data_IF_717510763157
#
_entry.id   IF_717510763157
#
_cell.length_a   1.000
_cell.length_b   1.000
_cell.length_c   1.000
_cell.angle_alpha   90.00
_cell.angle_beta   90.00
_cell.angle_gamma   90.00
#
_symmetry.space_group_name_H-M   'P 1'
#
loop_
_entity.id
_entity.type
_entity.pdbx_description
1 polymer ?
#
# COMPACT_ATOMS: atom_id res chain seq x y z
N UNK A 1 -24.74 -11.94 -4.79
CA UNK A 1 -23.92 -9.86 -5.20
C UNK A 1 -24.93 -9.08 -5.39
N UNK A 2 -26.77 -9.61 -5.79
CA UNK A 2 -27.37 -8.86 -6.06
C UNK A 2 -28.44 -8.56 -4.97
N UNK A 3 -28.46 -9.10 -3.78
CA UNK A 3 -28.77 -8.84 -2.73
C UNK A 3 -29.05 -8.29 -1.58
N UNK A 4 -27.10 -7.53 -1.69
CA UNK A 4 -26.14 -6.96 -0.61
C UNK A 4 -26.12 -5.40 -1.56
N UNK A 5 -26.52 -5.75 -2.73
CA UNK A 5 -26.80 -4.68 -3.38
C UNK A 5 -28.27 -3.95 -3.58
N UNK A 6 -29.00 -4.83 -3.53
CA UNK A 6 -30.41 -4.12 -3.39
C UNK A 6 -30.87 -3.70 -1.93
N UNK A 7 -29.71 -3.84 -1.05
CA UNK A 7 -30.07 -3.93 0.41
C UNK A 7 -28.99 -2.47 0.72
N UNK A 8 -28.19 -2.32 -0.13
CA UNK A 8 -27.09 -0.91 -0.16
C UNK A 8 -28.05 0.43 -0.61
N UNK A 9 -28.72 -0.09 -1.63
CA UNK A 9 -29.61 1.01 -2.82
C UNK A 9 -30.85 1.45 -2.05
N UNK A 10 -31.78 0.36 -1.25
CA UNK A 10 -32.57 0.49 -0.27
C UNK A 10 -32.03 1.41 0.94
N UNK A 11 -31.15 1.39 1.35
CA UNK A 11 -30.96 1.92 2.72
C UNK A 11 -30.51 3.25 2.37
N UNK A 12 -29.83 3.62 1.10
CA UNK A 12 -29.30 4.81 0.65
C UNK A 12 -30.41 5.57 0.48
N UNK A 13 -31.46 5.03 -0.55
CA UNK A 13 -32.57 5.58 -1.04
C UNK A 13 -33.58 6.14 0.65
N UNK A 14 -33.72 4.90 1.04
CA UNK A 14 -34.57 5.17 2.72
C UNK A 14 -34.00 5.99 3.29
N UNK A 15 -32.67 6.51 3.74
CA UNK A 15 -32.06 7.45 4.23
C UNK A 15 -32.24 8.79 3.50
N UNK A 16 -31.99 8.80 2.06
CA UNK A 16 -32.39 9.98 1.99
C UNK A 16 -33.73 10.61 1.52
N UNK A 17 -34.86 9.62 1.85
CA UNK A 17 -36.27 9.73 2.00
C UNK A 17 -36.49 10.21 3.63
N UNK A 18 -35.93 9.75 4.70
CA UNK A 18 -35.69 10.35 5.86
C UNK A 18 -35.21 11.66 6.39
N UNK A 19 -34.43 11.98 5.41
CA UNK A 19 -33.21 13.16 5.99
C UNK A 19 -34.09 14.23 5.55
N UNK A 20 -35.52 14.22 4.70
CA UNK A 20 -36.33 14.83 4.63
C UNK A 20 -36.07 16.90 3.73
N UNK A 21 -35.78 16.18 2.70
CA UNK A 21 -36.19 17.66 1.30
C UNK A 21 -36.93 17.45 0.43
N UNK A 22 -37.97 16.32 0.16
CA UNK A 22 -38.27 16.06 -1.06
C UNK A 22 -39.51 16.05 -1.60
N UNK A 23 -40.13 16.98 -0.05
CA UNK A 23 -41.61 17.13 0.02
C UNK A 23 -42.54 18.52 -1.62
N UNK A 24 -41.33 18.67 -2.15
CA UNK A 24 -42.43 19.80 -3.24
C UNK A 24 -41.07 19.42 -4.56
N UNK A 25 -41.35 18.90 -5.17
CA UNK A 25 -40.61 18.79 -6.68
C UNK A 25 -42.17 18.21 -7.44
N UNK A 26 -42.24 19.51 -8.67
CA UNK A 26 -43.64 19.24 -9.24
C UNK A 26 -43.44 17.81 -10.70
N UNK A 27 -44.79 17.98 -10.57
CA UNK A 27 -44.71 16.47 -11.46
C UNK A 27 -43.96 16.37 -12.63
N UNK A 28 -43.38 17.07 -13.39
CA UNK A 28 -42.59 17.51 -14.26
C UNK A 28 -40.70 17.03 -14.30
N UNK A 29 -40.93 17.27 -13.30
CA UNK A 29 -38.65 17.56 -13.02
C UNK A 29 -38.88 15.92 -11.99
N UNK A 30 -39.86 15.02 -11.82
CA UNK A 30 -39.75 13.55 -11.28
C UNK A 30 -39.27 12.76 -12.30
N UNK A 31 -39.22 12.68 -13.19
CA UNK A 31 -38.79 11.66 -14.24
C UNK A 31 -37.26 12.09 -14.58
N UNK A 32 -36.77 13.22 -15.14
CA UNK A 32 -35.24 13.34 -15.26
C UNK A 32 -34.90 13.18 -13.65
N UNK A 33 -35.25 13.68 -12.54
CA UNK A 33 -34.53 13.04 -11.04
C UNK A 33 -34.18 11.93 -11.07
N UNK A 34 -35.70 10.78 -11.47
CA UNK A 34 -35.04 9.53 -11.57
C UNK A 34 -33.98 8.83 -12.24
N UNK A 35 -34.07 9.59 -13.41
CA UNK A 35 -33.07 9.17 -14.09
C UNK A 35 -31.88 9.59 -14.04
N UNK A 36 -31.12 10.81 -12.98
CA UNK A 36 -29.87 11.17 -12.79
C UNK A 36 -29.33 10.07 -11.59
N UNK A 37 -30.45 10.23 -10.39
CA UNK A 37 -30.01 9.47 -9.56
C UNK A 37 -29.87 8.20 -9.50
N UNK A 38 -30.75 7.13 -10.61
CA UNK A 38 -30.07 5.93 -10.89
C UNK A 38 -28.57 5.97 -11.75
N UNK A 39 -28.13 6.96 -12.64
CA UNK A 39 -27.20 6.93 -13.34
C UNK A 39 -26.16 6.90 -12.31
N UNK A 40 -25.97 7.92 -11.38
CA UNK A 40 -25.25 8.04 -9.83
C UNK A 40 -24.84 6.84 -9.32
N UNK A 41 -26.59 6.03 -8.64
CA UNK A 41 -26.63 4.68 -8.98
C UNK A 41 -25.48 3.78 -9.02
N UNK A 42 -26.05 3.54 -10.23
CA UNK A 42 -25.41 3.07 -11.89
C UNK A 42 -24.08 3.12 -11.67
N UNK A 43 -23.56 4.31 -11.33
CA UNK A 43 -22.10 4.68 -11.06
C UNK A 43 -21.03 3.98 -9.81
N UNK A 44 -21.62 4.06 -8.49
CA UNK A 44 -21.47 3.61 -7.59
C UNK A 44 -21.69 1.89 -7.88
N UNK A 45 -22.80 1.23 -8.41
CA UNK A 45 -22.68 0.10 -8.77
C UNK A 45 -21.37 -0.87 -9.66
N UNK A 46 -21.19 -0.09 -10.70
CA UNK A 46 -19.87 -0.16 -11.35
C UNK A 46 -18.52 0.12 -10.46
N UNK A 47 -18.42 0.91 -9.73
CA UNK A 47 -17.20 1.13 -8.76
C UNK A 47 -17.20 -0.26 -7.75
N UNK A 48 -18.58 0.01 -7.42
CA UNK A 48 -18.87 -1.89 -6.45
C UNK A 48 -18.43 -2.88 -7.12
N UNK A 49 -18.10 -2.81 -8.13
CA UNK A 49 -17.85 -4.00 -9.53
C UNK A 49 -16.41 -4.46 -9.63
N UNK A 50 -16.28 -3.06 -9.93
CA UNK A 50 -14.37 -2.81 -10.81
C UNK A 50 -13.72 -2.55 -9.42
N UNK A 51 -13.54 -1.87 -8.65
CA UNK A 51 -12.52 -1.67 -7.37
C UNK A 51 -12.76 -2.58 -6.63
N UNK A 52 -11.62 -2.68 -6.03
CA UNK A 52 -11.42 -3.84 -4.53
C UNK A 52 -11.25 -3.03 -3.10
N UNK A 53 -12.30 -3.13 -2.79
CA UNK A 53 -13.00 -2.38 -1.36
C UNK A 53 -12.13 -2.79 -0.32
N UNK A 54 -11.50 -4.33 -0.58
CA UNK A 54 -10.55 -4.67 0.30
C UNK A 54 -8.99 -4.37 0.00
N UNK A 55 -8.92 -3.14 -0.30
CA UNK A 55 -7.52 -3.14 -0.73
C UNK A 55 -7.63 -1.53 0.34
N UNK A 56 -6.44 -1.40 0.98
CA UNK A 56 -6.76 -0.23 1.50
C UNK A 56 -6.10 0.91 0.79
N UNK A 57 -6.24 1.23 -0.38
CA UNK A 57 -5.49 2.30 -1.41
C UNK A 57 -7.11 2.77 -2.14
N UNK A 58 -8.01 2.10 -2.21
CA UNK A 58 -9.39 2.23 -3.04
C UNK A 58 -10.40 2.89 -2.08
N UNK A 59 -10.03 2.38 -0.72
CA UNK A 59 -11.03 3.60 0.44
C UNK A 59 -10.93 4.92 0.21
N UNK A 60 -9.70 5.26 0.63
CA UNK A 60 -9.45 7.34 -0.38
C UNK A 60 -9.82 7.43 -1.57
N UNK A 61 -9.83 6.80 -2.37
CA UNK A 61 -10.13 7.35 -3.64
C UNK A 61 -11.69 7.37 -3.83
N UNK A 62 -12.39 6.02 -3.30
CA UNK A 62 -13.98 6.01 -3.40
C UNK A 62 -14.41 6.94 -2.76
N UNK A 63 -14.20 6.97 -1.14
CA UNK A 63 -14.21 8.52 -0.84
C UNK A 63 -14.45 9.47 -1.33
N UNK A 64 -13.45 9.97 -2.21
CA UNK A 64 -13.90 11.12 -2.60
C UNK A 64 -14.39 11.35 -3.88
N UNK A 65 -14.30 9.95 -4.78
CA UNK A 65 -15.93 10.10 -6.05
C UNK A 65 -17.16 9.97 -5.46
N UNK A 66 -17.19 9.31 -4.47
CA UNK A 66 -18.80 9.30 -3.51
C UNK A 66 -19.27 10.45 -3.00
N UNK A 67 -18.34 11.40 -2.36
CA UNK A 67 -18.11 12.49 -1.89
C UNK A 67 -18.70 13.79 -3.22
N UNK A 68 -17.93 13.62 -4.28
CA UNK A 68 -18.64 14.31 -5.22
C UNK A 68 -20.04 13.77 -5.96
N UNK A 69 -20.22 12.29 -6.05
CA UNK A 69 -21.56 12.12 -7.00
C UNK A 69 -22.21 12.72 -5.71
N UNK A 70 -22.30 12.55 -4.55
CA UNK A 70 -23.37 13.38 -3.56
C UNK A 70 -23.12 14.44 -3.82
N UNK A 71 -22.01 15.52 -3.95
CA UNK A 71 -22.50 17.19 -4.15
C UNK A 71 -23.24 17.20 -5.69
N UNK A 72 -22.87 16.70 -6.54
CA UNK A 72 -23.56 16.57 -8.05
C UNK A 72 -24.94 16.53 -7.88
N UNK A 73 -25.54 15.45 -7.09
CA UNK A 73 -26.72 14.86 -6.65
C UNK A 73 -27.60 16.38 -6.15
N UNK A 74 -26.90 16.98 -5.11
CA UNK A 74 -27.57 18.31 -4.61
C UNK A 74 -27.30 19.11 -5.17
N UNK A 75 -26.25 19.52 -5.94
CA UNK A 75 -26.18 20.16 -7.42
C UNK A 75 -27.42 20.49 -7.89
N UNK A 76 -27.83 19.34 -8.40
CA UNK A 76 -29.18 19.06 -9.23
C UNK A 76 -30.08 19.42 -8.78
N UNK A 77 -30.35 19.18 -7.35
CA UNK A 77 -31.74 19.31 -6.39
C UNK A 77 -31.87 20.87 -6.08
N UNK A 78 -30.37 21.43 -6.15
CA UNK A 78 -30.45 23.15 -5.87
C UNK A 78 -30.54 23.76 -7.04
N UNK A 79 -30.78 23.43 -8.29
CA UNK A 79 -31.07 24.01 -9.55
C UNK A 79 -29.75 24.74 -9.91
N UNK A 80 -28.24 24.25 -9.23
CA UNK A 80 -27.21 24.78 -9.60
C UNK A 80 -26.59 24.46 -11.16
N UNK A 81 -26.98 23.19 -11.17
CA UNK A 81 -26.50 22.38 -12.02
C UNK A 81 -28.06 21.68 -13.54
N UNK A 82 -27.54 21.81 -14.80
CA UNK A 82 -28.65 21.02 -15.74
C UNK A 82 -28.48 19.59 -15.34
N UNK A 83 -29.38 18.72 -15.74
CA UNK A 83 -29.55 17.57 -15.93
C UNK A 83 -28.48 16.97 -16.52
N UNK A 84 -28.27 17.59 -18.19
CA UNK A 84 -27.05 17.28 -19.01
C UNK A 84 -25.73 17.20 -18.34
N UNK A 85 -25.52 18.36 -18.07
CA UNK A 85 -24.13 18.71 -16.95
C UNK A 85 -23.47 17.37 -16.05
N UNK A 86 -24.54 17.46 -15.48
CA UNK A 86 -25.04 16.38 -14.29
C UNK A 86 -24.38 14.89 -14.75
N UNK A 87 -25.13 14.56 -15.71
CA UNK A 87 -24.99 13.21 -16.69
C UNK A 87 -23.15 13.32 -17.16
N UNK A 88 -22.54 14.22 -17.87
CA UNK A 88 -21.83 14.50 -18.54
C UNK A 88 -20.32 14.29 -17.67
N UNK A 89 -20.56 14.79 -16.27
CA UNK A 89 -19.84 14.68 -15.24
C UNK A 89 -19.51 13.60 -14.22
N UNK A 90 -20.87 12.78 -14.45
CA UNK A 90 -21.14 11.07 -14.08
C UNK A 90 -20.15 10.31 -15.04
N UNK A 91 -19.95 10.72 -16.29
CA UNK A 91 -19.87 10.06 -17.30
C UNK A 91 -18.09 10.41 -17.15
N UNK A 92 -18.14 10.95 -17.02
CA UNK A 92 -16.07 11.82 -16.79
C UNK A 92 -15.96 10.89 -15.45
N UNK A 93 -16.99 10.56 -14.37
CA UNK A 93 -16.42 10.62 -13.29
C UNK A 93 -15.91 9.06 -13.55
N UNK A 94 -16.73 7.69 -14.01
CA UNK A 94 -16.64 6.53 -14.82
C UNK A 94 -15.29 6.68 -15.21
N UNK A 95 -14.99 7.35 -16.26
CA UNK A 95 -13.74 7.40 -17.11
C UNK A 95 -12.48 7.20 -15.95
N UNK A 96 -12.78 8.43 -15.20
CA UNK A 96 -11.79 8.42 -14.22
C UNK A 96 -11.64 7.39 -13.25
N UNK A 97 -12.33 6.80 -12.75
CA UNK A 97 -12.56 5.26 -11.88
C UNK A 97 -11.74 3.79 -12.99
N UNK A 98 -11.80 3.87 -14.25
CA UNK A 98 -11.47 3.06 -14.83
C UNK A 98 -10.05 3.51 -15.40
N UNK A 99 -9.39 5.15 -15.30
CA UNK A 99 -7.91 5.21 -15.45
C UNK A 99 -7.44 4.82 -13.93
N UNK A 100 -8.39 4.84 -12.91
CA UNK A 100 -7.50 4.56 -11.72
C UNK A 100 -7.49 3.38 -11.25
N UNK A 101 -8.50 2.37 -12.59
CA UNK A 101 -8.04 0.94 -12.02
C UNK A 101 -6.94 0.83 -13.14
N UNK A 102 -6.68 1.29 -14.01
CA UNK A 102 -5.72 0.72 -15.26
C UNK A 102 -4.42 1.26 -14.49
N UNK A 103 -4.32 2.57 -13.59
CA UNK A 103 -2.81 2.97 -13.37
C UNK A 103 -2.72 1.86 -11.93
N UNK A 104 -3.39 1.70 -10.77
CA UNK A 104 -3.59 0.80 -10.02
C UNK A 104 -2.87 -0.49 -10.62
N UNK A 105 -3.42 -1.20 -11.56
CA UNK A 105 -3.17 -2.48 -12.07
C UNK A 105 -1.21 -2.30 -12.57
N UNK A 106 -1.01 -1.10 -13.09
CA UNK A 106 0.06 -0.68 -14.03
C UNK A 106 1.31 -0.54 -12.76
N UNK A 107 0.95 -0.07 -11.54
CA UNK A 107 1.71 0.48 -10.38
C UNK A 107 1.71 -0.81 -9.52
N UNK A 108 0.56 -1.50 -9.83
CA UNK A 108 0.94 -3.39 -9.14
C UNK A 108 2.40 -3.95 -9.87
N UNK A 109 1.77 -3.96 -10.84
CA UNK A 109 2.62 -5.28 -11.88
C UNK A 109 4.19 -4.48 -12.17
N UNK A 110 4.39 -3.35 -12.53
CA UNK A 110 6.04 -2.44 -12.67
C UNK A 110 6.75 -2.00 -11.42
N UNK A 111 5.83 -1.68 -10.74
CA UNK A 111 6.58 -0.84 -9.14
C UNK A 111 6.59 -2.24 -7.89
N UNK A 112 5.44 -2.77 -7.76
CA UNK A 112 5.47 -3.44 -6.57
C UNK A 112 6.30 -5.26 -7.33
N UNK A 113 5.61 -5.27 -8.42
CA UNK A 113 6.36 -6.49 -9.20
C UNK A 113 5.74 -8.05 -7.90
N UNK A 114 4.29 -7.70 -7.84
CA UNK A 114 3.47 -8.83 -7.65
C UNK A 114 2.53 -8.98 -8.76
N UNK A 115 2.68 -10.43 -8.83
CA UNK A 115 1.69 -11.32 -9.85
C UNK A 115 0.57 -10.73 -9.59
N UNK A 116 -0.22 -10.65 -10.64
CA UNK A 116 -1.87 -10.06 -10.57
C UNK A 116 -2.28 -11.49 -10.25
N UNK A 117 -2.63 -12.06 -9.05
CA UNK A 117 -3.04 -13.35 -8.70
C UNK A 117 -4.36 -13.15 -8.74
N UNK A 118 -4.94 -12.81 -10.20
CA UNK A 118 -6.27 -13.03 -10.66
C UNK A 118 -7.22 -11.89 -10.53
N UNK A 119 -7.97 -11.17 -11.60
CA UNK A 119 -8.74 -9.83 -11.77
C UNK A 119 -9.86 -10.24 -11.03
N UNK A 120 -10.10 -10.85 -10.14
CA UNK A 120 -11.55 -10.83 -9.00
C UNK A 120 -10.88 -10.27 -8.03
N UNK A 121 -12.18 -9.22 -7.78
CA UNK A 121 -12.51 -8.88 -6.11
C UNK A 121 -12.31 -9.52 -5.45
N UNK A 122 -11.17 -9.80 -4.42
CA UNK A 122 -10.41 -10.66 -3.58
C UNK A 122 -11.76 -10.59 -2.58
N UNK A 123 -12.51 -9.29 -2.16
CA UNK A 123 -13.55 -8.77 -0.95
C UNK A 123 -14.84 -9.71 -1.54
N UNK A 124 -15.54 -10.00 -3.09
CA UNK A 124 -16.59 -10.64 -3.88
C UNK A 124 -16.43 -12.22 -3.31
N UNK A 125 -15.28 -12.36 -3.21
CA UNK A 125 -15.45 -13.83 -3.17
C UNK A 125 -15.09 -14.40 -1.36
N UNK A 126 -14.49 -13.24 -0.87
CA UNK A 126 -14.47 -13.26 1.46
C UNK A 126 -15.72 -12.94 1.45
N UNK A 127 -16.82 -12.29 1.15
CA UNK A 127 -17.99 -12.18 1.63
C UNK A 127 -18.83 -13.42 1.14
N UNK A 128 -18.59 -14.50 0.52
CA UNK A 128 -19.52 -15.52 0.01
C UNK A 128 -18.67 -16.87 1.00
N UNK A 129 -17.73 -16.66 1.71
CA UNK A 129 -16.86 -17.66 1.98
C UNK A 129 -15.67 -17.39 2.78
N UNK A 130 -16.34 -16.69 4.19
CA UNK A 130 -15.17 -17.58 5.39
C UNK A 130 -15.35 -18.47 6.25
N UNK A 131 -14.28 -19.75 6.07
CA UNK A 131 -14.80 -20.85 7.14
C UNK A 131 -14.08 -20.40 8.06
N UNK A 132 -15.24 -20.38 9.31
CA UNK A 132 -15.27 -20.14 10.38
C UNK A 132 -13.87 -20.82 10.70
N UNK A 133 -12.38 -20.42 11.00
CA UNK A 133 -11.26 -21.24 11.34
C UNK A 133 -11.60 -21.36 12.84
N UNK A 134 -11.97 -21.78 13.79
CA UNK A 134 -11.49 -22.15 15.24
C UNK A 134 -10.28 -21.78 15.42
N UNK A 135 -10.29 -20.45 16.21
CA UNK A 135 -8.39 -20.43 16.39
C UNK A 135 -8.88 -21.22 17.54
N UNK A 136 -7.99 -22.36 17.70
CA UNK A 136 -7.81 -23.19 18.67
C UNK A 136 -6.38 -22.30 20.17
N UNK A 137 -6.60 -22.74 21.54
CA UNK A 137 -5.62 -22.60 21.90
C UNK A 137 -4.76 -23.48 21.83
N UNK A 138 -3.58 -23.00 22.51
CA UNK A 138 -1.81 -23.84 22.10
C UNK A 138 -1.89 -25.33 22.84
N UNK A 139 -2.86 -25.17 24.36
CA UNK A 139 -3.30 -26.44 24.82
C UNK A 139 -4.45 -27.43 23.85
N UNK A 140 -5.08 -26.73 23.09
CA UNK A 140 -6.48 -27.43 22.24
C UNK A 140 -5.75 -27.60 20.97
N UNK A 141 -4.40 -27.09 20.41
CA UNK A 141 -3.65 -27.86 19.31
C UNK A 141 -3.00 -28.65 19.20
N UNK A 142 -2.20 -29.03 20.73
CA UNK A 142 -1.74 -30.21 21.21
C UNK A 142 -2.68 -31.15 21.57
N UNK A 143 -3.47 -31.16 21.83
CA UNK A 143 -4.50 -31.65 22.32
C UNK A 143 -5.39 -32.90 21.50
N UNK A 144 -5.09 -32.14 19.90
CA UNK A 144 -5.53 -32.48 19.12
C UNK A 144 -5.10 -33.74 18.57
N UNK A 145 -5.89 -35.38 18.53
CA UNK A 145 -5.22 -36.69 18.33
C UNK A 145 -4.58 -36.19 16.54
N UNK A 146 -3.26 -36.56 16.61
CA UNK A 146 -2.55 -36.52 15.65
C UNK A 146 -2.76 -37.24 14.48
N UNK A 147 -3.59 -36.43 13.53
CA UNK A 147 -3.99 -37.00 12.37
C UNK A 147 -3.18 -37.63 11.93
N UNK A 148 -2.94 -39.00 11.81
CA UNK A 148 -1.92 -39.74 11.34
C UNK A 148 -2.62 -40.38 9.87
N UNK A 149 -3.90 -39.92 9.46
CA UNK A 149 -4.22 -40.40 7.94
C UNK A 149 -4.10 -38.87 7.07
N UNK A 150 -3.51 -37.68 7.56
CA UNK A 150 -3.21 -36.67 7.24
C UNK A 150 -1.90 -36.89 5.88
N UNK A 151 -2.57 -36.26 4.72
CA UNK A 151 -1.39 -36.27 3.66
C UNK A 151 0.40 -35.69 3.96
N UNK A 152 0.63 -35.34 4.89
CA UNK A 152 1.49 -35.02 5.68
C UNK A 152 2.18 -36.02 6.22
N UNK A 153 1.67 -37.23 6.65
CA UNK A 153 1.71 -38.33 7.48
C UNK A 153 1.91 -39.68 6.65
N UNK A 154 1.06 -39.48 5.36
CA UNK A 154 1.09 -40.48 4.33
C UNK A 154 2.58 -40.59 4.05
N UNK A 155 3.41 -41.95 4.09
CA UNK A 155 4.82 -41.55 3.24
C UNK A 155 4.63 -41.84 1.50
N UNK A 156 3.88 -40.83 1.23
CA UNK A 156 3.78 -40.57 -0.07
C UNK A 156 4.66 -39.33 -0.42
N UNK A 157 6.25 -39.02 -0.10
CA UNK A 157 7.01 -39.11 -0.59
C UNK A 157 7.35 -39.96 -1.51
N UNK A 158 6.35 -39.64 -2.80
CA UNK A 158 6.96 -40.79 -3.91
C UNK A 158 8.24 -40.56 -4.13
N UNK A 159 8.86 -42.12 -4.43
CA UNK A 159 10.31 -41.99 -4.39
C UNK A 159 11.24 -41.22 -5.01
N UNK A 160 11.31 -39.86 -4.90
CA UNK A 160 11.89 -39.42 -5.84
C UNK A 160 13.11 -39.72 -6.20
N UNK A 161 12.77 -40.58 -7.34
CA UNK A 161 14.48 -40.90 -8.19
C UNK A 161 15.70 -40.01 -8.56
N UNK A 162 15.70 -39.15 -7.65
CA UNK A 162 16.96 -38.03 -7.21
C UNK A 162 18.46 -39.10 -7.06
N UNK A 163 18.44 -39.64 -8.83
CA UNK A 163 19.34 -40.85 -8.87
C UNK A 163 20.90 -39.79 -8.83
N UNK A 164 20.74 -38.36 -9.31
CA UNK A 164 22.20 -37.72 -8.50
C UNK A 164 21.59 -36.08 -7.61
N UNK A 165 21.56 -36.04 -6.65
CA UNK A 165 21.49 -34.62 -5.87
C UNK A 165 23.10 -33.77 -6.70
N UNK A 166 22.63 -32.54 -7.40
CA UNK A 166 23.98 -32.11 -7.93
C UNK A 166 23.85 -31.11 -7.09
N UNK A 167 25.16 -30.01 -6.67
CA UNK A 167 25.11 -29.02 -6.03
C UNK A 167 26.92 -28.58 -7.06
N UNK A 168 25.98 -27.39 -7.70
CA UNK A 168 27.36 -26.60 -8.06
C UNK A 168 27.58 -24.84 -7.40
N UNK A 169 28.47 -24.81 -7.42
CA UNK A 169 28.69 -23.21 -6.87
C UNK A 169 29.37 -22.50 -7.98
N UNK A 170 29.09 -21.37 -8.01
CA UNK A 170 29.34 -20.33 -9.16
C UNK A 170 31.25 -19.94 -8.93
N UNK A 171 30.91 -20.08 -7.56
CA UNK A 171 32.45 -18.99 -6.98
C UNK A 171 33.45 -20.05 -6.46
N UNK A 172 34.39 -19.48 -7.17
CA UNK A 172 35.86 -20.59 -6.84
C UNK A 172 36.33 -20.56 -5.09
N UNK A 173 36.59 -21.75 -5.09
CA UNK A 173 36.88 -22.15 -3.24
C UNK A 173 37.81 -22.50 -3.34
N UNK A 174 39.31 -21.76 -2.12
CA UNK A 174 40.28 -22.65 -2.11
C UNK A 174 39.97 -24.12 -1.41
N UNK A 175 41.07 -24.41 -1.38
CA UNK A 175 41.25 -25.66 -0.44
C UNK A 175 41.87 -25.27 0.68
N UNK A 176 40.59 -26.08 1.58
CA UNK A 176 40.33 -25.95 2.75
C UNK A 176 39.56 -24.61 3.72
N UNK A 177 38.80 -23.91 3.01
CA UNK A 177 37.99 -22.91 2.90
C UNK A 177 36.46 -23.66 3.12
N UNK A 178 36.07 -22.88 3.77
CA UNK A 178 34.33 -23.16 3.71
C UNK A 178 33.37 -23.13 2.54
N UNK A 179 32.41 -23.62 2.04
CA UNK A 179 32.00 -23.73 0.96
C UNK A 179 30.67 -23.27 1.48
N UNK A 180 30.27 -22.21 0.73
CA UNK A 180 29.06 -21.44 1.07
C UNK A 180 27.63 -21.94 -0.05
N UNK A 181 26.73 -21.90 0.18
CA UNK A 181 25.19 -22.08 -0.79
C UNK A 181 24.41 -20.95 -0.42
N UNK A 182 23.54 -20.13 -1.00
CA UNK A 182 23.05 -18.75 -0.76
C UNK A 182 21.68 -20.16 -0.87
N UNK A 183 20.74 -20.09 0.42
CA UNK A 183 19.85 -21.12 1.14
C UNK A 183 18.49 -20.00 0.42
N UNK A 184 18.05 -19.07 0.27
CA UNK A 184 17.34 -18.51 -0.81
C UNK A 184 17.17 -16.60 -0.42
N UNK A 185 16.40 -16.43 -1.19
CA UNK A 185 16.13 -14.88 -1.01
C UNK A 185 15.37 -14.36 0.35
N UNK A 186 15.76 -14.97 1.12
CA UNK A 186 14.83 -14.39 2.57
C UNK A 186 15.50 -13.35 3.29
N UNK A 187 14.48 -13.04 4.12
CA UNK A 187 14.73 -11.83 5.24
C UNK A 187 15.04 -12.39 6.16
N UNK A 188 15.66 -11.60 7.27
CA UNK A 188 16.31 -12.08 8.19
C UNK A 188 14.99 -12.70 9.51
N UNK A 189 13.86 -12.29 9.28
CA UNK A 189 12.75 -12.39 10.22
C UNK A 189 12.15 -13.71 9.51
N UNK A 190 12.65 -14.40 8.26
CA UNK A 190 12.39 -15.94 7.43
C UNK A 190 13.60 -16.69 8.46
N UNK A 191 14.65 -16.20 8.09
CA UNK A 191 15.82 -17.03 8.38
C UNK A 191 15.63 -17.24 9.97
N UNK A 192 15.46 -16.38 10.52
CA UNK A 192 15.19 -16.76 12.06
C UNK A 192 14.25 -17.80 12.61
N UNK A 193 13.33 -17.44 11.95
CA UNK A 193 11.64 -18.60 11.92
C UNK A 193 11.27 -19.85 11.52
N UNK A 194 12.89 -19.94 10.17
CA UNK A 194 13.08 -21.35 9.53
C UNK A 194 14.67 -21.96 10.41
N UNK A 195 15.31 -21.60 10.49
CA UNK A 195 17.35 -21.72 10.52
C UNK A 195 17.65 -21.47 11.36
N UNK A 196 16.82 -20.24 12.68
CA UNK A 196 17.46 -19.62 14.09
C UNK A 196 18.34 -18.81 14.08
N UNK A 197 18.96 -18.40 13.05
CA UNK A 197 20.01 -17.27 12.61
C UNK A 197 19.27 -15.90 11.85
N UNK A 198 20.13 -14.96 11.77
CA UNK A 198 20.14 -13.57 10.97
C UNK A 198 21.36 -13.27 10.72
N UNK A 199 21.20 -12.53 9.60
CA UNK A 199 22.86 -11.98 8.65
C UNK A 199 22.77 -10.60 8.65
N UNK A 200 23.68 -9.76 9.21
CA UNK A 200 24.20 -8.34 8.72
C UNK A 200 24.18 -8.25 7.37
N UNK A 201 23.28 -7.19 7.37
CA UNK A 201 23.41 -6.42 6.07
C UNK A 201 23.05 -7.62 5.05
N UNK A 202 21.97 -8.33 5.39
CA UNK A 202 21.17 -9.23 4.49
C UNK A 202 20.58 -8.23 3.54
N UNK A 203 20.99 -8.13 1.92
CA UNK A 203 20.29 -8.13 0.91
C UNK A 203 18.65 -8.20 0.76
N UNK A 204 18.25 -9.03 1.06
CA UNK A 204 17.00 -9.20 0.89
C UNK A 204 16.30 -9.35 2.47
N UNK A 205 16.74 -8.47 3.22
CA UNK A 205 15.84 -8.08 4.55
C UNK A 205 14.81 -7.06 3.79
N UNK A 206 14.06 -7.05 5.07
CA UNK A 206 13.12 -6.49 5.15
C UNK A 206 12.04 -6.07 6.24
N UNK A 207 11.96 -4.69 6.67
CA UNK A 207 10.94 -4.17 7.76
C UNK A 207 9.47 -4.01 7.74
N UNK A 208 8.60 -4.47 8.37
CA UNK A 208 7.63 -3.87 8.23
C UNK A 208 6.62 -2.44 8.80
N UNK A 209 6.76 -1.48 8.26
CA UNK A 209 5.79 -0.20 8.46
C UNK A 209 4.23 -0.62 8.86
N UNK A 210 3.65 -0.44 10.22
CA UNK A 210 2.35 -0.88 10.24
C UNK A 210 1.71 0.77 10.43
N UNK A 211 0.92 1.25 9.76
CA UNK A 211 -0.30 2.64 10.06
C UNK A 211 -0.98 2.06 10.04
N UNK A 212 -1.83 2.79 10.79
CA UNK A 212 -3.02 2.89 11.33
C UNK A 212 -3.71 4.00 10.34
N UNK A 213 -4.40 3.69 8.88
CA UNK A 213 -4.84 3.98 8.18
C UNK A 213 -6.37 5.15 8.20
N UNK A 214 -6.67 3.95 9.10
CA UNK A 214 -8.47 4.39 9.47
C UNK A 214 -8.02 5.92 9.70
N UNK A 215 -7.39 6.68 10.88
CA UNK A 215 -7.09 7.96 11.09
C UNK A 215 -7.07 8.82 10.24
N UNK A 216 -6.58 8.73 9.01
CA UNK A 216 -6.66 9.56 7.66
C UNK A 216 -7.63 10.06 6.80
N UNK A 217 -8.93 9.15 7.25
CA UNK A 217 -10.12 9.01 6.42
C UNK A 217 -11.05 10.18 7.14
N UNK A 218 -11.50 11.12 6.15
CA UNK A 218 -11.99 12.05 7.10
C UNK A 218 -13.55 12.06 6.36
N UNK A 219 -13.86 11.23 5.58
CA UNK A 219 -15.99 11.60 5.35
C UNK A 219 -15.90 10.26 5.60
N UNK A 220 -17.27 10.04 6.17
CA UNK A 220 -18.54 9.15 6.75
C UNK A 220 -18.46 8.28 5.98
N UNK A 221 -18.45 7.80 4.54
CA UNK A 221 -18.49 7.17 3.33
C UNK A 221 -17.23 6.25 3.82
N UNK A 222 -16.00 6.76 3.93
CA UNK A 222 -15.12 6.05 3.94
C UNK A 222 -14.86 5.48 5.22
N UNK A 223 -15.56 5.74 6.24
CA UNK A 223 -15.75 5.19 7.42
C UNK A 223 -16.75 3.88 7.51
N UNK A 224 -17.68 4.41 6.58
CA UNK A 224 -19.14 3.51 6.63
C UNK A 224 -18.03 2.39 5.96
N UNK A 225 -17.46 2.42 4.71
CA UNK A 225 -16.89 1.62 4.24
C UNK A 225 -15.97 0.60 5.02
N UNK A 226 -15.62 1.10 5.93
CA UNK A 226 -14.27 0.27 6.69
C UNK A 226 -15.08 -0.90 7.91
N UNK A 227 -16.52 0.12 8.44
CA UNK A 227 -16.91 -0.73 9.23
C UNK A 227 -17.77 -1.99 8.35
N UNK A 228 -18.72 -1.54 7.52
CA UNK A 228 -19.46 -2.30 6.67
C UNK A 228 -18.69 -3.54 6.54
N UNK A 229 -17.76 -3.57 6.01
CA UNK A 229 -16.60 -4.46 5.21
C UNK A 229 -15.73 -5.11 6.36
N UNK A 230 -15.81 -4.69 7.74
CA UNK A 230 -14.82 -5.27 8.53
C UNK A 230 -13.21 -5.26 8.13
N UNK A 231 -12.82 -4.23 7.31
CA UNK A 231 -11.60 -4.15 7.36
C UNK A 231 -10.77 -3.87 8.03
N UNK A 232 -9.18 -4.30 8.15
CA UNK A 232 -8.26 -4.14 9.39
C UNK A 232 -7.72 -2.58 9.04
N UNK A 233 -7.92 -2.17 10.76
CA UNK A 233 -7.19 -0.55 10.50
C UNK A 233 -6.25 -0.37 10.53
N UNK A 234 -5.09 -1.30 10.19
CA UNK A 234 -4.00 -1.07 9.89
C UNK A 234 -3.53 -1.57 8.52
N UNK A 235 -2.54 -1.21 7.43
CA UNK A 235 -2.31 -0.98 6.76
C UNK A 235 -0.69 -1.55 6.99
N UNK A 236 0.27 -2.73 6.39
CA UNK A 236 1.33 -2.83 6.11
C UNK A 236 2.01 -2.29 5.05
N UNK A 237 3.29 -1.86 5.26
CA UNK A 237 3.93 -1.50 4.21
C UNK A 237 5.22 -2.28 4.24
N UNK A 238 5.91 -2.34 3.47
CA UNK A 238 7.19 -3.40 3.23
C UNK A 238 8.76 -2.55 2.77
N UNK A 239 9.31 -1.90 3.87
CA UNK A 239 10.41 -1.04 3.76
C UNK A 239 11.61 -2.25 3.45
N UNK A 240 12.18 -1.92 2.50
CA UNK A 240 13.84 -2.73 2.16
C UNK A 240 15.14 -1.01 2.40
N UNK A 241 15.95 -1.44 2.21
CA UNK A 241 17.41 -0.46 2.44
C UNK A 241 17.56 -0.37 0.59
N UNK A 242 17.39 -1.20 -0.41
CA UNK A 242 17.47 -0.54 -1.61
C UNK A 242 16.72 -0.32 -2.24
N UNK A 243 15.17 -0.36 -1.97
CA UNK A 243 14.41 0.28 -2.78
C UNK A 243 13.72 1.36 -2.11
N UNK A 244 13.03 2.54 -2.54
CA UNK A 244 12.57 3.47 -1.87
C UNK A 244 11.08 2.85 -1.65
N UNK A 245 10.05 3.62 -0.55
CA UNK A 245 9.05 3.04 -0.41
C UNK A 245 8.03 3.26 -1.47
N UNK A 246 7.97 3.14 -2.42
CA UNK A 246 6.98 3.82 -3.37
C UNK A 246 5.20 4.02 -2.58
N UNK A 247 5.10 2.39 -2.54
CA UNK A 247 3.92 2.25 -1.93
C UNK A 247 3.50 2.76 -0.90
N UNK A 248 4.49 3.24 -0.07
CA UNK A 248 3.94 3.76 0.98
C UNK A 248 4.13 5.53 0.65
N UNK A 249 4.57 6.02 -0.27
CA UNK A 249 4.38 7.31 -0.67
C UNK A 249 3.05 7.16 -1.51
N UNK A 250 2.56 6.96 -2.37
CA UNK A 250 1.65 7.03 -2.88
C UNK A 250 0.41 6.44 -2.15
N UNK A 251 0.76 5.76 -0.74
CA UNK A 251 -0.22 6.24 0.32
C UNK A 251 -1.12 7.48 1.04
N UNK A 252 0.62 7.88 1.01
CA UNK A 252 0.13 9.29 1.34
C UNK A 252 -0.55 10.34 0.22
N UNK A 253 -0.10 10.02 -1.04
CA UNK A 253 -0.29 11.10 -1.74
C UNK A 253 -1.90 10.92 -1.71
N UNK A 254 -2.84 9.39 -1.38
CA UNK A 254 -3.96 9.47 -1.74
C UNK A 254 -4.57 9.87 -0.59
N UNK A 255 -4.06 9.88 0.44
CA UNK A 255 -4.77 11.18 1.68
C UNK A 255 -4.72 12.39 1.39
N UNK A 256 -4.26 12.86 0.88
CA UNK A 256 -4.03 14.27 0.16
C UNK A 256 -4.62 14.37 -1.03
N UNK A 257 -4.58 13.71 -1.38
CA UNK A 257 -5.93 14.02 -3.26
C UNK A 257 -7.02 13.98 -2.72
N UNK A 258 -7.41 14.68 -4.31
CA UNK A 258 -8.42 15.38 -3.84
C UNK A 258 -8.63 15.61 -5.36
N UNK A 259 -10.51 15.03 -5.68
CA UNK A 259 -10.88 14.88 -7.13
C UNK A 259 -10.97 16.12 -7.72
N UNK A 260 -11.03 17.43 -6.94
CA UNK A 260 -11.59 18.26 -7.94
C UNK A 260 -10.23 19.88 -8.18
N UNK A 261 -9.30 19.06 -7.84
CA UNK A 261 -8.18 19.65 -7.84
C UNK A 261 -7.15 18.78 -8.93
N UNK A 262 -6.78 17.54 -8.59
CA UNK A 262 -5.69 16.99 -8.99
C UNK A 262 -6.56 15.69 -9.49
N UNK A 263 -5.57 15.53 -11.26
CA UNK A 263 -6.15 13.88 -11.70
C UNK A 263 -5.79 13.19 -11.12
N UNK A 264 -6.20 11.81 -11.96
CA UNK A 264 -6.02 10.55 -11.10
C UNK A 264 -4.69 10.28 -11.48
N UNK A 265 -4.08 10.10 -11.99
CA UNK A 265 -2.91 9.99 -12.93
C UNK A 265 -1.62 10.58 -11.78
N UNK A 266 -2.01 11.50 -10.82
CA UNK A 266 -0.94 12.38 -9.95
C UNK A 266 -0.92 11.73 -9.31
N UNK A 267 -1.99 10.56 -8.73
CA UNK A 267 -1.61 9.57 -7.41
C UNK A 267 -0.77 8.92 -7.18
N UNK A 268 -0.51 8.11 -8.96
CA UNK A 268 1.10 7.12 -9.39
C UNK A 268 1.62 7.78 -9.87
N UNK A 269 2.10 9.14 -10.42
CA UNK A 269 3.02 9.65 -11.21
C UNK A 269 3.55 10.81 -10.49
N UNK A 270 4.44 11.22 -10.68
CA UNK A 270 5.00 12.73 -10.32
C UNK A 270 4.19 14.05 -11.56
N UNK A 271 3.49 14.79 -10.99
CA UNK A 271 2.46 15.71 -11.64
C UNK A 271 2.63 16.85 -11.30
N UNK A 272 1.99 16.85 -9.95
CA UNK A 272 1.52 17.73 -9.02
C UNK A 272 2.53 18.00 -7.67
N UNK A 273 3.55 18.82 -8.08
CA UNK A 273 4.70 19.28 -6.90
C UNK A 273 4.66 19.11 -5.56
N UNK A 274 3.57 20.04 -5.06
CA UNK A 274 2.77 20.07 -3.89
C UNK A 274 1.62 19.16 -3.24
N UNK A 275 1.13 18.44 -3.94
CA UNK A 275 0.69 17.21 -3.53
C UNK A 275 2.03 16.14 -3.20
N UNK A 276 2.50 15.78 -3.92
CA UNK A 276 4.18 15.40 -3.81
C UNK A 276 4.77 15.32 -2.30
N UNK A 277 5.28 16.76 -2.49
CA UNK A 277 5.64 17.59 -0.88
C UNK A 277 4.88 17.19 0.16
N UNK A 278 3.83 17.07 0.51
CA UNK A 278 2.92 16.84 1.68
C UNK A 278 2.75 15.37 1.39
N UNK A 279 2.91 14.49 0.61
CA UNK A 279 3.15 13.33 0.79
C UNK A 279 3.99 13.17 1.42
N UNK A 280 5.20 13.21 0.85
CA UNK A 280 6.64 12.99 1.51
C UNK A 280 6.82 13.40 2.78
N UNK A 281 6.35 14.77 3.12
CA UNK A 281 6.16 15.24 4.89
C UNK A 281 5.64 14.19 5.74
N UNK A 282 4.22 13.48 5.11
CA UNK A 282 3.27 12.73 5.95
C UNK A 282 4.25 11.37 6.08
N UNK A 283 4.97 11.15 4.86
CA UNK A 283 5.27 9.56 4.74
C UNK A 283 6.64 9.79 5.55
N UNK A 284 7.64 10.94 6.06
CA UNK A 284 8.82 11.33 7.24
C UNK A 284 8.63 11.29 8.28
N UNK A 285 7.36 12.02 8.63
CA UNK A 285 5.91 12.21 10.30
C UNK A 285 6.02 10.30 10.35
N UNK A 286 5.21 10.04 9.74
CA UNK A 286 4.97 8.40 9.78
C UNK A 286 6.36 7.95 10.15
N UNK A 287 7.19 7.46 9.68
CA UNK A 287 8.60 6.75 9.36
C UNK A 287 9.40 7.23 10.67
N UNK A 288 9.43 8.45 11.20
CA UNK A 288 10.11 9.26 12.62
C UNK A 288 9.08 8.80 13.68
N UNK A 289 7.88 9.12 13.92
CA UNK A 289 7.25 8.63 14.68
C UNK A 289 7.24 6.89 15.20
N UNK A 290 7.35 5.67 13.71
CA UNK A 290 7.45 4.48 14.09
C UNK A 290 9.39 4.41 14.51
N UNK A 291 10.31 5.11 14.36
CA UNK A 291 11.68 5.14 14.26
C UNK A 291 11.53 5.61 15.80
N UNK A 292 10.98 6.62 16.52
CA UNK A 292 10.82 6.93 17.77
C UNK A 292 10.89 5.94 19.16
N UNK A 293 9.82 4.69 18.36
CA UNK A 293 9.43 4.11 19.45
C UNK A 293 10.67 2.42 19.30
N UNK A 294 11.92 2.79 18.57
CA UNK A 294 12.94 2.08 19.05
C UNK A 294 13.43 2.79 20.45
N UNK A 295 13.99 1.13 21.24
CA UNK A 295 14.71 1.91 22.52
C UNK A 295 16.22 2.32 22.50
N UNK A 296 16.90 1.15 21.70
CA UNK A 296 18.15 1.51 21.47
C UNK A 296 18.50 2.47 20.09
N UNK A 297 19.71 2.46 20.07
CA UNK A 297 20.20 3.62 18.76
C UNK A 297 20.71 2.42 17.98
N UNK A 298 20.85 2.53 17.06
CA UNK A 298 22.33 1.68 15.73
C UNK A 298 23.20 1.82 16.45
N UNK A 299 23.91 2.89 16.98
CA UNK A 299 25.27 2.65 17.63
C UNK A 299 25.27 1.71 19.10
N UNK A 300 23.86 2.09 20.01
CA UNK A 300 24.28 0.73 21.15
C UNK A 300 24.02 -0.25 20.73
N UNK A 301 23.32 -0.86 19.42
CA UNK A 301 23.35 -2.34 18.98
C UNK A 301 24.65 -3.20 18.30
N UNK A 302 25.20 -2.00 17.74
CA UNK A 302 26.72 -2.56 16.94
C UNK A 302 27.79 -2.35 18.15
N UNK A 303 27.48 -2.04 19.20
CA UNK A 303 28.45 -1.96 20.53
C UNK A 303 27.96 -3.19 21.29
N UNK A 304 26.87 -3.89 21.42
CA UNK A 304 26.44 -4.90 21.89
C UNK A 304 26.53 -5.84 20.76
N UNK A 305 27.04 -6.03 19.64
CA UNK A 305 27.94 -6.99 18.85
C UNK A 305 29.00 -7.17 19.46
N UNK A 306 29.81 -6.41 19.96
CA UNK A 306 31.09 -6.63 20.40
C UNK A 306 31.53 -7.32 21.66
N UNK A 307 30.03 -7.53 22.34
CA UNK A 307 29.82 -8.37 23.60
C UNK A 307 30.25 -9.51 23.44
N UNK A 308 31.15 -10.00 23.74
CA UNK A 308 32.01 -11.37 23.66
C UNK A 308 31.01 -12.41 24.70
N UNK A 309 30.20 -11.94 26.00
CA UNK A 309 29.44 -12.70 26.37
C UNK A 309 28.06 -13.22 26.06
N UNK A 310 27.61 -12.65 25.12
CA UNK A 310 26.31 -12.40 24.35
C UNK A 310 26.38 -13.76 23.79
N UNK A 311 25.19 -14.62 24.05
CA UNK A 311 25.00 -16.21 23.75
C UNK A 311 24.44 -15.91 21.88
N UNK A 312 24.41 -16.69 21.66
CA UNK A 312 23.96 -16.81 19.89
C UNK A 312 22.75 -16.44 19.38
N UNK A 313 21.55 -16.91 20.47
CA UNK A 313 20.40 -16.44 20.32
C UNK A 313 20.05 -14.80 20.55
N UNK A 314 20.88 -14.21 21.62
CA UNK A 314 20.96 -12.90 21.94
C UNK A 314 21.41 -12.55 20.48
N UNK A 315 22.51 -12.80 19.91
CA UNK A 315 23.31 -12.29 18.90
C UNK A 315 22.04 -12.31 18.03
N UNK A 316 21.77 -13.19 17.14
CA UNK A 316 20.72 -12.81 16.52
C UNK A 316 19.89 -11.93 16.53
N UNK A 317 19.42 -12.00 18.19
CA UNK A 317 18.55 -11.06 17.93
C UNK A 317 18.52 -9.55 17.90
N UNK A 318 19.74 -9.30 18.35
CA UNK A 318 20.60 -7.58 18.34
C UNK A 318 20.50 -7.49 16.73
N UNK A 319 21.23 -8.58 16.13
CA UNK A 319 21.45 -8.66 14.52
C UNK A 319 19.92 -8.20 13.65
N UNK A 320 18.59 -8.64 14.33
CA UNK A 320 17.61 -8.59 13.86
C UNK A 320 17.05 -6.98 14.09
N UNK A 321 16.90 -6.77 15.42
CA UNK A 321 16.76 -5.80 15.23
C UNK A 321 17.38 -3.97 15.11
N UNK A 322 18.56 -4.50 15.03
CA UNK A 322 20.33 -3.65 14.24
C UNK A 322 19.32 -3.66 12.91
N UNK A 323 19.01 -4.54 11.90
CA UNK A 323 19.19 -4.18 10.70
C UNK A 323 17.47 -3.54 9.84
N UNK A 324 16.81 -4.01 11.39
CA UNK A 324 15.20 -3.32 11.04
C UNK A 324 15.36 -2.01 11.47
N UNK A 325 16.16 -1.61 12.33
CA UNK A 325 16.46 -0.12 12.42
C UNK A 325 17.09 1.02 11.19
N UNK A 326 18.73 -0.04 11.03
CA UNK A 326 18.72 0.74 9.68
C UNK A 326 18.19 0.70 8.59
N UNK A 327 17.15 -0.66 8.21
CA UNK A 327 15.86 -0.28 7.24
C UNK A 327 15.54 1.13 7.45
N UNK A 328 14.93 1.24 8.66
CA UNK A 328 13.90 2.44 8.90
C UNK A 328 14.79 3.90 9.10
N UNK A 329 15.82 3.78 9.28
CA UNK A 329 16.84 5.11 9.13
C UNK A 329 17.24 5.80 7.25
N UNK A 330 17.81 4.40 7.28
CA UNK A 330 17.74 4.42 5.01
C UNK A 330 16.44 4.95 4.73
N UNK A 331 15.66 4.13 5.18
CA UNK A 331 14.14 4.98 4.55
C UNK A 331 13.46 6.96 4.70
N UNK A 332 14.06 7.14 6.10
CA UNK A 332 14.05 8.37 6.57
C UNK A 332 14.87 9.19 5.38
N UNK A 333 16.28 8.55 5.58
CA UNK A 333 17.36 9.41 4.30
C UNK A 333 17.10 9.84 3.39
N UNK A 334 16.64 8.29 2.56
CA UNK A 334 15.83 8.75 1.12
C UNK A 334 14.94 9.35 0.83
N UNK A 335 13.62 9.69 2.00
CA UNK A 335 12.53 10.84 1.72
C UNK A 335 13.29 11.96 1.72
N UNK A 336 14.16 12.45 2.84
CA UNK A 336 14.75 13.90 3.25
C UNK A 336 15.42 13.88 2.17
N UNK A 337 15.94 13.56 1.25
CA UNK A 337 16.98 13.65 0.25
C UNK A 337 15.73 13.73 -0.93
N UNK A 338 14.68 13.43 -1.05
CA UNK A 338 13.89 13.82 -1.87
C UNK A 338 13.41 15.12 -1.77
N UNK A 339 12.80 15.35 -0.29
CA UNK A 339 12.55 16.29 -0.09
C UNK A 339 12.82 17.37 -0.53
N UNK A 340 14.59 17.53 -0.58
CA UNK A 340 15.49 18.27 -0.33
C UNK A 340 15.49 18.59 -1.74
N UNK A 341 15.69 17.75 -2.76
CA UNK A 341 15.44 18.26 -3.84
C UNK A 341 14.05 18.72 -4.59
N UNK A 342 13.24 18.11 -4.17
CA UNK A 342 11.84 18.76 -4.60
C UNK A 342 12.01 20.27 -4.18
N UNK A 343 12.25 20.88 -2.84
CA UNK A 343 11.67 22.34 -2.44
C UNK A 343 13.07 23.04 -3.10
N UNK A 344 14.01 22.42 -3.45
CA UNK A 344 15.41 23.48 -4.46
C UNK A 344 14.56 23.30 -5.88
N UNK A 345 13.64 22.41 -6.15
CA UNK A 345 13.13 22.92 -7.49
C UNK A 345 11.92 23.15 -7.32
N UNK A 346 11.41 23.67 -6.39
CA UNK A 346 10.19 24.29 -6.09
C UNK A 346 10.60 25.85 -6.47
N UNK A 347 12.03 25.79 -5.74
CA UNK A 347 11.91 27.29 -5.42
C UNK A 347 12.83 27.86 -6.85
N UNK A 348 12.93 27.29 -7.63
CA UNK A 348 13.39 27.54 -9.38
C UNK A 348 14.60 27.04 -9.98
N UNK A 349 15.43 25.86 -9.01
CA UNK A 349 16.95 25.53 -9.05
C UNK A 349 16.73 24.53 -10.31
N UNK A 350 17.48 24.31 -10.75
CA UNK A 350 17.55 23.38 -12.30
C UNK A 350 17.54 21.69 -11.96
N UNK A 351 16.96 20.85 -12.36
CA UNK A 351 17.09 19.45 -11.96
C UNK A 351 18.41 19.09 -11.27
N UNK A 352 19.31 19.21 -12.46
CA UNK A 352 20.83 18.94 -12.42
C UNK A 352 21.56 19.58 -11.10
N UNK A 353 21.15 21.02 -10.70
CA UNK A 353 22.19 20.88 -9.26
C UNK A 353 20.90 21.21 -8.53
N UNK A 354 19.36 21.00 -8.72
CA UNK A 354 18.66 20.11 -7.24
C UNK A 354 18.95 18.98 -6.84
N UNK A 355 19.95 18.41 -7.32
CA UNK A 355 20.01 16.45 -7.51
C UNK A 355 21.09 16.62 -6.85
N UNK A 356 22.05 17.58 -6.72
CA UNK A 356 23.15 17.67 -6.26
C UNK A 356 23.19 16.92 -4.90
N UNK A 357 24.31 16.42 -4.29
CA UNK A 357 24.99 15.86 -3.04
C UNK A 357 23.97 16.52 -1.62
N UNK A 358 23.36 16.01 -0.78
CA UNK A 358 22.54 16.76 0.25
C UNK A 358 23.06 16.20 1.73
N UNK A 359 22.62 17.23 2.90
CA UNK A 359 23.43 16.12 4.12
C UNK A 359 23.13 14.85 4.29
N UNK A 360 22.01 14.29 3.81
CA UNK A 360 21.65 13.07 4.06
C UNK A 360 22.21 12.02 3.43
N UNK A 361 22.96 12.48 2.61
CA UNK A 361 23.50 11.65 1.28
C UNK A 361 24.60 10.96 2.37
N UNK A 362 25.66 11.11 3.44
CA UNK A 362 26.59 10.48 4.00
C UNK A 362 27.47 10.51 2.72
N UNK A 363 28.65 9.17 3.19
CA UNK A 363 29.14 8.63 2.27
C UNK A 363 28.59 7.09 0.88
N UNK A 364 27.10 7.48 0.65
CA UNK A 364 26.37 6.90 0.07
C UNK A 364 25.33 7.42 -1.06
N UNK A 365 26.42 9.03 -1.69
CA UNK A 365 26.11 9.84 -2.87
C UNK A 365 25.33 8.93 -3.89
N UNK A 366 26.41 8.30 -4.55
CA UNK A 366 26.11 7.60 -6.11
C UNK A 366 24.92 6.03 -5.75
N UNK A 367 24.96 5.96 -4.63
CA UNK A 367 24.34 4.62 -4.02
C UNK A 367 22.55 5.17 -3.76
N UNK A 368 22.46 6.28 -3.64
CA UNK A 368 21.43 6.80 -3.41
C UNK A 368 20.86 7.47 -4.19
N UNK A 369 22.00 8.01 -5.45
CA UNK A 369 21.01 8.40 -6.59
C UNK A 369 20.64 7.02 -7.65
N UNK A 370 21.43 6.23 -7.68
CA UNK A 370 21.40 4.84 -8.42
C UNK A 370 19.62 4.19 -7.05
N UNK A 371 19.78 4.34 -6.00
CA UNK A 371 18.47 3.83 -5.86
C UNK A 371 17.61 5.05 -6.17
N UNK A 372 17.39 5.97 -6.21
CA UNK A 372 16.65 6.90 -6.33
C UNK A 372 16.05 7.50 -7.74
N UNK A 373 17.24 7.04 -8.59
CA UNK A 373 17.07 7.28 -9.94
C UNK A 373 15.67 6.84 -10.50
N UNK A 374 14.99 5.93 -10.49
CA UNK A 374 13.63 5.68 -11.25
C UNK A 374 12.26 6.85 -10.58
N UNK A 375 12.87 7.25 -9.33
CA UNK A 375 12.18 8.32 -8.79
C UNK A 375 12.18 9.64 -9.00
N UNK A 376 13.66 10.00 -9.25
CA UNK A 376 14.41 11.22 -10.11
C UNK A 376 13.84 11.70 -11.39
N UNK A 377 14.21 10.45 -12.22
CA UNK A 377 13.45 10.20 -13.64
C UNK A 377 12.67 11.54 -13.57
N UNK A 378 11.18 10.31 -12.79
CA UNK A 378 9.76 11.16 -13.13
C UNK A 378 10.04 12.45 -12.39
N UNK A 379 10.37 12.97 -11.11
CA UNK A 379 10.34 14.52 -10.98
C UNK A 379 10.58 15.41 -12.03
N UNK A 380 12.12 15.26 -12.64
CA UNK A 380 12.80 15.78 -13.90
C UNK A 380 11.39 15.66 -14.80
N UNK A 381 10.96 14.63 -15.11
CA UNK A 381 9.89 14.52 -16.31
C UNK A 381 8.63 15.82 -15.99
N UNK A 382 8.14 15.89 -14.67
CA UNK A 382 7.19 16.59 -14.33
C UNK A 382 7.03 18.10 -14.40
N UNK A 383 8.43 18.46 -14.59
CA UNK A 383 8.78 19.96 -15.20
C UNK A 383 9.31 20.13 -16.15
N UNK A 384 9.11 19.35 -17.24
CA UNK A 384 9.13 19.52 -18.39
C UNK A 384 7.96 19.46 -19.20
N UNK A 385 6.80 18.79 -18.35
CA UNK A 385 5.45 19.13 -18.64
C UNK A 385 4.75 20.28 -18.24
N UNK A 386 5.25 20.78 -16.94
CA UNK A 386 4.96 22.13 -16.64
C UNK A 386 5.45 23.49 -17.53
N UNK A 387 6.02 23.39 -18.31
CA UNK A 387 6.41 24.52 -19.13
C UNK A 387 5.47 24.28 -20.73
#
# INVERSE_FOLDING_TARGET
MNQVYYKLLEFLYVKQQKDNKFQIISSKNTLQLHEIFFHSIDCKAFLFQNIDFGDNFSIFFLEQIFYKLDTLIQQYFSADKSSYQVREEINQIKNHCILYQNYWYSFQNQILKRPIQQKYNIFAQKIGKRPKRNIFSMEQILSQPVDRNCDYYTPVFKQEDFKNLLMRTRDPFEKGAQVYFCYSRLSNRKMLLKYGMALEYNKYDSAFLRVEFFKYIKNKVGLWIIHRFKLNKLKRFKLKHIIPPYEFIVFCKLIYWNSNVHSVDTIFKIQDLQLERKALSLALEILLEQNSKFKETVEDLEQSLLDKSLGYHQYFAVVYRLEKLRIYRRNIYLINIIIIVLDKMMNGVPFEQASERTEYDFDFYETNRYILRKYFDQLKWAIYQSK
#
